data_IF_827803913960
#
_entry.id   IF_827803913960
#
_cell.length_a   1.000
_cell.length_b   1.000
_cell.length_c   1.000
_cell.angle_alpha   90.00
_cell.angle_beta   90.00
_cell.angle_gamma   90.00
#
_symmetry.space_group_name_H-M   'P 1'
#
loop_
_entity.id
_entity.type
_entity.pdbx_description
1 polymer ?
#
# COMPACT_ATOMS: atom_id res chain seq x y z
N UNK A 1 -1.64 -3.75 -17.79
CA UNK A 1 -0.90 -3.85 -16.83
C UNK A 1 0.82 -3.64 -17.88
N UNK A 2 1.41 -2.97 -17.92
CA UNK A 2 2.87 -2.14 -18.66
C UNK A 2 3.79 -3.67 -18.17
N UNK A 3 5.06 -3.16 -18.89
CA UNK A 3 6.06 -4.19 -19.06
C UNK A 3 6.62 -4.40 -17.72
N UNK A 4 6.96 -3.34 -16.99
CA UNK A 4 7.85 -3.06 -15.91
C UNK A 4 7.05 -3.64 -14.64
N UNK A 5 5.71 -3.98 -14.93
CA UNK A 5 5.13 -4.06 -13.66
C UNK A 5 4.95 -5.91 -13.54
N UNK A 6 4.39 -6.14 -14.84
CA UNK A 6 4.89 -7.60 -15.14
C UNK A 6 5.75 -8.26 -14.77
N UNK A 7 7.05 -7.85 -14.79
CA UNK A 7 8.75 -8.51 -14.45
C UNK A 7 8.36 -8.76 -13.22
N UNK A 8 8.58 -7.56 -12.61
CA UNK A 8 8.38 -7.61 -10.51
C UNK A 8 6.67 -8.55 -10.37
N UNK A 9 6.05 -8.73 -10.98
CA UNK A 9 4.94 -9.48 -10.22
C UNK A 9 5.30 -10.69 -10.62
N UNK A 10 5.96 -10.92 -11.65
CA UNK A 10 6.74 -12.31 -12.21
C UNK A 10 7.27 -12.97 -10.93
N UNK A 11 8.36 -12.24 -10.44
CA UNK A 11 9.02 -12.54 -9.23
C UNK A 11 8.31 -13.07 -8.11
N UNK A 12 7.45 -11.94 -8.30
CA UNK A 12 6.57 -12.28 -6.69
C UNK A 12 5.37 -13.26 -6.61
N UNK A 13 4.71 -13.45 -7.99
CA UNK A 13 4.33 -14.76 -7.79
C UNK A 13 4.49 -16.06 -7.51
N UNK A 14 6.33 -16.47 -8.56
CA UNK A 14 6.83 -17.52 -8.45
C UNK A 14 6.85 -17.92 -6.71
N UNK A 15 6.81 -17.00 -6.11
CA UNK A 15 7.13 -17.27 -4.58
C UNK A 15 5.70 -17.42 -4.30
N UNK A 16 4.75 -16.95 -4.73
CA UNK A 16 3.12 -17.21 -3.75
C UNK A 16 2.41 -18.34 -4.68
N UNK A 17 2.79 -19.09 -5.76
CA UNK A 17 2.57 -20.59 -6.16
C UNK A 17 2.73 -21.80 -5.21
N UNK A 18 3.60 -21.61 -4.05
CA UNK A 18 3.28 -22.93 -3.30
C UNK A 18 2.40 -22.43 -1.93
N UNK A 19 2.06 -21.45 -1.92
CA UNK A 19 1.30 -21.16 -0.53
C UNK A 19 -0.13 -21.30 -0.65
N UNK A 20 -1.04 -21.46 0.63
CA UNK A 20 -1.91 -22.17 0.52
C UNK A 20 -3.32 -22.23 -0.42
N UNK A 21 -3.69 -22.34 -1.07
CA UNK A 21 -5.33 -21.34 -2.00
C UNK A 21 -6.19 -21.02 -1.09
N UNK A 22 -6.37 -20.16 -0.95
CA UNK A 22 -7.86 -19.44 0.05
C UNK A 22 -9.09 -20.41 -1.11
N UNK A 23 -9.74 -21.08 -0.21
CA UNK A 23 -11.30 -21.46 -0.90
C UNK A 23 -11.82 -20.66 -1.49
N UNK A 24 -13.07 -21.02 -2.47
CA UNK A 24 -13.68 -20.76 -3.56
C UNK A 24 -14.42 -19.33 -2.76
N UNK A 25 -15.48 -19.53 -1.90
CA UNK A 25 -16.19 -18.84 -0.71
C UNK A 25 -15.58 -17.36 -0.27
N UNK A 26 -14.08 -17.61 -0.01
CA UNK A 26 -12.97 -16.64 0.36
C UNK A 26 -12.68 -15.59 -0.26
N UNK A 27 -12.43 -16.11 -1.31
CA UNK A 27 -12.13 -15.21 -2.79
C UNK A 27 -13.28 -14.66 -3.37
N UNK A 28 -14.42 -15.10 -3.09
CA UNK A 28 -15.69 -14.01 -3.76
C UNK A 28 -16.21 -13.58 -2.56
N UNK A 29 -15.55 -13.64 -1.26
CA UNK A 29 -16.00 -12.33 -0.29
C UNK A 29 -15.07 -11.27 -0.66
N UNK A 30 -13.95 -11.48 -0.83
CA UNK A 30 -12.69 -10.43 -1.13
C UNK A 30 -12.70 -9.75 -1.98
N UNK A 31 -13.06 -10.11 -3.26
CA UNK A 31 -13.35 -9.84 -4.20
C UNK A 31 -14.70 -8.81 -4.24
N UNK A 32 -15.49 -9.05 -3.35
CA UNK A 32 -16.59 -8.07 -3.32
C UNK A 32 -16.53 -7.10 -2.48
N UNK A 33 -15.55 -7.38 -1.46
CA UNK A 33 -15.60 -6.33 -0.30
C UNK A 33 -14.01 -5.80 -0.47
N UNK A 34 -13.48 -6.36 -1.58
CA UNK A 34 -12.27 -5.10 -1.85
C UNK A 34 -11.97 -3.91 -2.23
N UNK A 35 -13.48 -3.37 -3.13
CA UNK A 35 -13.63 -2.17 -3.57
C UNK A 35 -13.93 -1.32 -2.11
N UNK A 36 -14.62 -1.63 -1.44
CA UNK A 36 -14.91 -0.71 -0.05
C UNK A 36 -13.71 -0.81 0.96
N UNK A 37 -13.27 -1.51 0.83
CA UNK A 37 -11.48 -1.96 1.68
C UNK A 37 -10.97 -0.68 0.91
N UNK A 38 -10.61 -0.99 -0.38
CA UNK A 38 -9.89 0.10 -0.70
C UNK A 38 -10.53 1.21 -0.63
N UNK A 39 -11.63 2.12 -0.63
CA UNK A 39 -12.29 3.19 -0.13
C UNK A 39 -12.17 3.56 0.90
N UNK A 40 -12.25 3.09 1.69
CA UNK A 40 -12.21 2.81 3.21
C UNK A 40 -10.65 3.11 3.51
N UNK A 41 -9.76 2.14 3.19
CA UNK A 41 -8.48 2.43 2.83
C UNK A 41 -7.81 3.32 2.61
N UNK A 42 -8.13 3.80 1.47
CA UNK A 42 -7.32 5.28 0.52
C UNK A 42 -7.94 6.34 1.23
N UNK A 43 -9.36 6.80 2.01
CA UNK A 43 -9.60 7.36 3.29
C UNK A 43 -8.56 7.50 3.97
N UNK A 44 -8.65 6.76 5.15
CA UNK A 44 -7.89 6.61 6.58
C UNK A 44 -6.04 7.00 6.14
N UNK A 45 -5.46 6.57 4.52
CA UNK A 45 -4.29 6.79 4.56
C UNK A 45 -3.92 8.56 3.64
N UNK A 46 -5.14 8.56 3.23
CA UNK A 46 -5.21 10.79 2.99
C UNK A 46 -5.12 11.45 4.12
N UNK A 47 -6.09 11.36 4.85
CA UNK A 47 -6.36 11.44 6.36
C UNK A 47 -5.05 11.41 6.99
N UNK A 48 -4.61 10.20 7.01
CA UNK A 48 -3.03 9.96 7.81
C UNK A 48 -1.98 10.11 7.32
N UNK A 49 -1.86 10.59 5.91
CA UNK A 49 -0.87 11.43 5.34
C UNK A 49 -0.97 12.89 5.43
N UNK A 50 -2.43 13.41 5.60
CA UNK A 50 -2.45 14.92 5.58
C UNK A 50 -2.24 15.33 6.99
N UNK A 51 -2.34 14.22 8.25
CA UNK A 51 -2.32 14.58 9.85
C UNK A 51 -0.61 14.01 10.11
N UNK A 52 0.36 13.23 8.90
CA UNK A 52 1.43 13.31 8.95
C UNK A 52 1.96 14.66 8.95
N UNK A 53 1.61 15.14 7.80
CA UNK A 53 2.08 16.52 7.25
C UNK A 53 1.98 17.30 8.11
N UNK A 54 0.50 17.93 8.81
CA UNK A 54 0.06 18.75 9.55
C UNK A 54 1.09 18.64 11.14
N UNK A 55 1.16 17.62 11.62
CA UNK A 55 1.72 17.79 12.81
C UNK A 55 3.51 18.31 12.14
N UNK A 56 4.01 16.93 11.58
CA UNK A 56 5.36 16.85 11.07
C UNK A 56 5.50 18.90 10.61
N UNK A 57 5.06 19.58 10.04
CA UNK A 57 4.94 21.04 9.82
C UNK A 57 5.34 21.64 11.16
N UNK A 58 4.23 21.26 12.34
CA UNK A 58 4.05 21.98 13.73
C UNK A 58 5.08 21.70 14.25
N UNK A 59 5.87 20.18 14.70
CA UNK A 59 7.10 20.01 15.09
C UNK A 59 8.22 20.27 14.53
N UNK A 60 8.29 20.75 13.53
CA UNK A 60 9.59 21.29 12.65
C UNK A 60 10.08 21.90 13.32
N UNK A 61 10.02 22.92 13.74
CA UNK A 61 10.96 24.21 14.30
C UNK A 61 11.91 23.42 16.11
N UNK A 62 10.95 22.51 16.50
CA UNK A 62 11.87 21.78 17.72
C UNK A 62 12.91 20.88 16.99
N UNK A 63 12.34 20.49 16.18
CA UNK A 63 12.88 19.10 15.59
C UNK A 63 14.66 19.60 14.72
N UNK A 64 14.71 21.15 14.60
CA UNK A 64 16.01 21.76 14.17
C UNK A 64 16.34 22.00 15.61
N UNK A 65 15.56 22.74 16.29
CA UNK A 65 16.66 22.72 17.48
C UNK A 65 17.41 21.67 18.64
N UNK A 66 17.23 20.68 18.18
CA UNK A 66 17.33 19.34 18.73
C UNK A 66 18.19 17.98 17.45
N UNK A 67 18.70 19.05 16.24
CA UNK A 67 19.79 18.69 15.94
C UNK A 67 19.08 17.25 14.59
N UNK A 68 17.43 16.91 14.64
CA UNK A 68 16.97 16.01 14.10
C UNK A 68 16.49 16.30 12.63
N UNK A 69 17.00 17.19 12.38
CA UNK A 69 16.37 17.61 11.06
C UNK A 69 16.70 16.76 9.70
N UNK A 70 17.58 16.15 9.74
CA UNK A 70 17.37 14.32 8.49
C UNK A 70 15.59 14.06 8.64
N UNK A 71 15.40 13.80 10.14
CA UNK A 71 14.27 13.03 10.16
C UNK A 71 12.40 13.93 9.85
N UNK A 72 12.42 15.38 9.87
CA UNK A 72 11.95 15.91 8.87
C UNK A 72 11.63 15.70 7.29
N UNK A 73 12.83 15.10 6.79
CA UNK A 73 13.25 14.90 5.32
C UNK A 73 12.52 13.58 5.13
N UNK A 74 12.95 13.14 5.88
CA UNK A 74 12.24 11.65 5.81
C UNK A 74 10.53 11.48 6.11
N UNK A 75 10.13 11.94 7.01
CA UNK A 75 8.87 12.44 6.97
C UNK A 75 7.89 12.38 6.35
N UNK A 76 8.43 14.02 5.84
CA UNK A 76 7.72 14.13 4.28
C UNK A 76 7.54 12.99 3.45
N UNK A 77 8.55 12.83 2.85
CA UNK A 77 9.07 11.86 1.64
C UNK A 77 7.58 10.58 2.46
N UNK A 78 7.70 9.94 3.75
CA UNK A 78 6.98 8.91 3.85
C UNK A 78 5.44 9.44 4.11
N UNK A 79 5.28 10.55 4.33
CA UNK A 79 3.86 11.19 4.32
C UNK A 79 3.27 11.33 2.61
N UNK A 80 4.00 11.30 1.89
CA UNK A 80 4.19 11.69 0.15
C UNK A 80 3.83 10.42 -0.22
N UNK A 81 4.79 9.21 -0.01
CA UNK A 81 4.01 7.98 -0.21
C UNK A 81 2.80 7.42 -0.18
N UNK A 82 2.21 7.95 1.53
CA UNK A 82 1.46 7.65 2.07
C UNK A 82 -0.25 7.89 1.60
N UNK A 83 0.16 9.34 0.90
CA UNK A 83 -0.76 9.97 0.26
C UNK A 83 -1.40 9.65 -0.96
N UNK A 84 -0.15 9.56 -1.94
CA UNK A 84 0.18 8.93 -3.40
C UNK A 84 -0.39 7.25 -3.11
N UNK A 85 -0.12 6.61 -2.17
CA UNK A 85 -1.06 5.33 -1.85
C UNK A 85 -2.44 5.42 -1.59
N UNK A 86 -2.57 6.17 -0.39
CA UNK A 86 -3.98 6.12 -0.44
C UNK A 86 -4.81 6.99 -1.43
N UNK A 87 -4.14 7.42 -2.66
CA UNK A 87 -5.13 8.22 -3.47
C UNK A 87 -4.75 7.18 -4.42
N UNK A 88 -4.10 5.94 -4.62
CA UNK A 88 -4.33 5.36 -5.50
C UNK A 88 -5.42 4.30 -5.27
N UNK A 89 -5.78 3.36 -3.62
CA UNK A 89 -6.84 3.09 -3.02
C UNK A 89 -8.02 3.77 -3.44
N UNK A 90 -8.62 5.44 -3.45
CA UNK A 90 -9.45 5.89 -3.80
C UNK A 90 -9.47 5.30 -5.46
N UNK A 91 -8.79 5.54 -5.96
CA UNK A 91 -8.93 5.34 -7.39
C UNK A 91 -9.34 4.14 -7.78
N UNK A 92 -8.81 2.51 -7.55
CA UNK A 92 -8.90 1.78 -7.47
C UNK A 92 -10.33 1.21 -7.04
N UNK A 93 -11.82 1.88 -6.18
CA UNK A 93 -12.67 1.77 -6.21
C UNK A 93 -13.68 1.29 -7.31
N UNK A 94 -13.53 2.45 -8.31
CA UNK A 94 -14.50 2.41 -9.29
C UNK A 94 -14.35 1.06 -9.86
N UNK A 95 -12.77 0.58 -10.41
CA UNK A 95 -12.50 -0.15 -11.69
C UNK A 95 -12.43 -1.64 -10.60
N UNK A 96 -11.78 -1.80 -9.40
CA UNK A 96 -12.42 -2.90 -8.75
C UNK A 96 -13.81 -3.11 -8.60
N UNK A 97 -14.36 -2.71 -8.20
CA UNK A 97 -16.09 -2.81 -8.57
C UNK A 97 -16.88 -3.18 -9.67
N UNK A 98 -16.16 -3.01 -10.80
CA UNK A 98 -15.98 -2.88 -12.19
C UNK A 98 -15.08 -4.76 -12.34
N UNK A 99 -14.51 -5.09 -11.61
CA UNK A 99 -13.52 -6.39 -11.52
C UNK A 99 -12.60 -6.22 -12.83
N UNK A 100 -12.08 -4.78 -13.26
CA UNK A 100 -10.98 -4.48 -14.45
C UNK A 100 -9.65 -4.44 -13.67
N UNK A 101 -8.46 -5.36 -14.15
CA UNK A 101 -7.27 -5.31 -13.96
C UNK A 101 -6.91 -4.54 -13.95
N UNK A 102 -6.89 -3.02 -13.91
CA UNK A 102 -6.53 -1.39 -13.47
C UNK A 102 -6.50 -1.51 -12.14
N UNK A 103 -8.09 -2.22 -11.56
CA UNK A 103 -8.02 -1.94 -10.04
C UNK A 103 -7.35 -2.54 -9.47
N UNK A 104 -7.02 -3.73 -9.58
CA UNK A 104 -5.49 -4.79 -9.18
C UNK A 104 -4.56 -4.03 -9.07
N UNK A 105 -4.16 -3.72 -10.32
CA UNK A 105 -3.02 -2.96 -10.35
C UNK A 105 -2.53 -1.88 -9.41
N UNK A 106 -3.38 -0.57 -9.19
CA UNK A 106 -4.00 -0.07 -8.35
C UNK A 106 -3.24 -0.38 -7.09
N UNK A 107 -4.03 -1.40 -6.23
CA UNK A 107 -3.84 -2.35 -5.08
C UNK A 107 -2.46 -2.15 -4.48
N UNK A 108 -2.26 -3.08 -6.15
CA UNK A 108 -0.39 -3.60 -5.94
C UNK A 108 0.36 -2.56 -5.60
N UNK A 109 0.13 -1.36 -6.77
CA UNK A 109 1.10 0.25 -6.30
C UNK A 109 0.63 0.48 -5.08
N UNK A 110 -0.47 0.38 -4.45
CA UNK A 110 -0.73 0.99 -2.84
C UNK A 110 -0.43 0.59 -1.90
N UNK A 111 -0.13 -0.95 -2.13
CA UNK A 111 0.62 -1.66 -0.63
C UNK A 111 1.84 -1.89 -0.75
N UNK A 112 1.96 -1.50 -2.28
CA UNK A 112 4.44 -1.13 -2.73
C UNK A 112 4.55 0.23 -2.23
N UNK A 113 3.48 1.03 -1.96
CA UNK A 113 4.15 2.80 -1.41
C UNK A 113 3.82 2.76 -0.12
N UNK A 114 2.46 1.82 0.60
CA UNK A 114 2.68 1.70 2.08
C UNK A 114 3.84 1.43 2.96
N UNK A 115 4.09 0.13 2.01
CA UNK A 115 5.57 -0.59 2.84
C UNK A 115 6.40 0.13 2.50
N UNK A 116 6.73 1.02 1.17
CA UNK A 116 7.84 1.85 1.48
C UNK A 116 7.81 3.15 2.14
N UNK A 117 7.03 3.82 2.48
CA UNK A 117 6.56 4.84 3.48
C UNK A 117 7.20 4.48 4.68
N UNK A 118 6.73 2.99 5.43
CA UNK A 118 7.81 2.59 6.39
C UNK A 118 8.99 2.84 6.30
N UNK A 119 9.75 1.83 5.45
CA UNK A 119 10.75 2.05 5.08
C UNK A 119 12.13 2.68 5.43
N UNK A 120 11.42 4.41 4.41
CA UNK A 120 11.91 5.81 4.21
C UNK A 120 11.86 6.15 5.67
N UNK A 121 11.45 5.67 6.94
CA UNK A 121 11.76 6.30 8.02
C UNK A 121 12.77 6.08 8.58
N UNK A 122 13.74 4.21 8.35
CA UNK A 122 14.30 3.96 8.71
C UNK A 122 14.99 3.33 10.08
N UNK A 123 13.27 3.03 10.61
CA UNK A 123 13.11 2.42 11.95
C UNK A 123 13.55 0.76 12.06
N UNK A 124 14.03 -0.26 12.96
CA UNK A 124 14.33 -1.35 12.26
C UNK A 124 12.72 -2.23 12.59
N UNK A 125 12.06 -1.63 13.56
CA UNK A 125 10.50 -2.22 13.42
C UNK A 125 9.64 -1.99 12.44
N UNK A 126 9.69 -0.87 12.08
CA UNK A 126 8.87 -0.35 10.75
C UNK A 126 8.68 -1.28 9.75
N UNK A 127 10.14 -1.03 9.24
CA UNK A 127 10.90 -1.92 7.84
C UNK A 127 10.24 -3.49 8.31
N UNK A 128 10.96 -4.22 9.31
CA UNK A 128 10.07 -5.42 9.82
C UNK A 128 8.14 -5.56 9.50
N UNK A 129 7.69 -4.73 10.30
CA UNK A 129 6.22 -4.36 10.18
C UNK A 129 5.68 -4.47 8.62
N UNK A 130 6.36 -3.62 7.99
CA UNK A 130 6.44 -3.17 6.60
C UNK A 130 6.38 -4.48 5.67
N UNK A 131 7.37 -5.00 5.74
CA UNK A 131 7.78 -6.75 5.25
C UNK A 131 6.64 -7.37 5.05
N UNK A 132 6.43 -7.89 6.63
CA UNK A 132 5.51 -8.51 6.85
C UNK A 132 4.07 -8.23 6.40
N UNK A 133 3.40 -6.90 6.43
CA UNK A 133 2.08 -6.51 5.92
C UNK A 133 2.55 -6.25 4.04
N UNK A 134 3.70 -6.13 3.65
CA UNK A 134 3.75 -6.30 2.66
C UNK A 134 3.30 -7.85 1.88
N UNK A 135 4.25 -8.90 2.26
CA UNK A 135 4.20 -10.20 2.51
C UNK A 135 2.71 -10.93 2.33
N UNK A 136 2.11 -10.19 3.63
CA UNK A 136 0.59 -10.78 4.14
C UNK A 136 -0.52 -10.00 2.78
N UNK A 137 -0.31 -8.59 2.48
CA UNK A 137 -1.27 -8.21 1.95
C UNK A 137 -1.10 -8.61 0.45
N UNK A 138 0.24 -8.73 0.09
CA UNK A 138 0.18 -9.39 -1.50
C UNK A 138 -0.26 -10.94 -1.68
N UNK A 139 -0.13 -11.70 -0.66
CA UNK A 139 -0.90 -12.72 -0.77
C UNK A 139 -2.09 -12.84 -0.71
N UNK A 140 -3.27 -11.98 -0.17
CA UNK A 140 -4.65 -11.75 -0.38
C UNK A 140 -4.71 -11.50 -1.84
N UNK A 141 -4.20 -10.31 -2.15
CA UNK A 141 -3.98 -9.69 -3.69
C UNK A 141 -3.76 -11.09 -4.75
N UNK A 142 -2.27 -11.61 -4.77
CA UNK A 142 -2.09 -12.81 -5.68
C UNK A 142 -3.69 -13.84 -5.70
N UNK A 143 -4.21 -14.21 -4.55
CA UNK A 143 -5.10 -15.39 -4.42
C UNK A 143 -6.15 -14.28 -4.87
N UNK A 144 -6.77 -13.34 -5.32
CA UNK A 144 -7.94 -12.48 -5.92
C UNK A 144 -7.65 -12.71 -7.34
N UNK A 145 -6.17 -12.25 -7.86
CA UNK A 145 -5.25 -11.79 -9.02
C UNK A 145 -6.54 -11.92 -10.36
N UNK A 146 -6.50 -13.71 -10.43
CA UNK A 146 -7.56 -14.03 -11.77
C UNK A 146 -8.78 -13.66 -11.84
N UNK A 147 -9.48 -12.59 -10.84
CA UNK A 147 -10.93 -12.56 -10.66
C UNK A 147 -11.10 -10.95 -11.63
N UNK A 148 -9.87 -10.41 -11.89
CA UNK A 148 -9.64 -8.65 -12.47
C UNK A 148 -9.04 -9.49 -13.89
N UNK A 149 -9.61 -8.80 -15.00
CA UNK A 149 -9.49 -8.77 -16.08
C UNK A 149 -9.16 -7.56 -16.93
#
# INVERSE_FOLDING_TARGET
MNAQLKSLLKTLDESYIKTPALPKQWKDLLVNFAPWLALLGGIILVFGAISLLGLGSFLSPFAMLTGVGAFAVTWLIAAILLLVGGLMELLAFSPLKARKEKGWNLMFYALLLNALSSVVRLNISDIVMAILGFLIGYYFLYQVKSYYK
#
